data_IF_556262566772
#
_entry.id   IF_556262566772
#
_cell.length_a   1.000
_cell.length_b   1.000
_cell.length_c   1.000
_cell.angle_alpha   90.00
_cell.angle_beta   90.00
_cell.angle_gamma   90.00
#
_symmetry.space_group_name_H-M   'P 1'
#
loop_
_entity.id
_entity.type
_entity.pdbx_description
1 polymer ?
#
# COMPACT_ATOMS: atom_id res chain seq x y z
N UNK A 1 -5.47 -22.04 -79.05
CA UNK A 1 -3.60 -22.26 -79.22
C UNK A 1 -2.90 -22.57 -77.89
N UNK A 2 -2.07 -24.12 -77.89
CA UNK A 2 -1.82 -24.47 -76.69
C UNK A 2 -0.38 -23.80 -76.38
N UNK A 3 -0.15 -23.55 -74.89
CA UNK A 3 0.70 -24.10 -74.47
C UNK A 3 0.83 -24.15 -72.97
N UNK A 4 1.70 -25.34 -72.10
CA UNK A 4 1.90 -25.11 -70.67
C UNK A 4 3.44 -25.16 -70.47
N UNK A 5 3.15 -24.63 -69.37
CA UNK A 5 4.80 -24.90 -68.58
C UNK A 5 4.44 -25.24 -67.24
N UNK A 6 5.01 -26.44 -66.62
CA UNK A 6 4.90 -26.67 -65.91
C UNK A 6 6.37 -26.47 -65.33
N UNK A 7 5.99 -25.85 -63.07
CA UNK A 7 7.40 -25.74 -62.72
C UNK A 7 7.28 -26.34 -61.84
N UNK A 8 7.36 -27.54 -61.44
CA UNK A 8 7.56 -28.11 -59.83
C UNK A 8 8.09 -27.25 -58.87
N UNK A 9 7.95 -26.86 -57.91
CA UNK A 9 8.69 -26.64 -56.63
C UNK A 9 8.27 -27.65 -55.32
N UNK A 10 9.42 -27.64 -54.98
CA UNK A 10 9.78 -29.09 -54.50
C UNK A 10 9.50 -28.13 -52.75
N UNK A 11 8.33 -28.39 -51.93
CA UNK A 11 7.67 -28.33 -50.99
C UNK A 11 8.74 -28.92 -49.66
N UNK A 12 10.02 -27.86 -49.66
CA UNK A 12 10.60 -28.67 -48.10
C UNK A 12 9.80 -28.79 -46.78
N UNK A 13 9.58 -30.03 -46.73
CA UNK A 13 8.71 -30.42 -45.26
C UNK A 13 9.80 -30.07 -44.26
N UNK A 14 9.08 -28.94 -43.58
CA UNK A 14 9.98 -28.68 -42.33
C UNK A 14 9.56 -29.97 -41.73
N UNK A 15 9.87 -30.55 -40.89
CA UNK A 15 9.30 -31.69 -40.25
C UNK A 15 8.91 -30.90 -38.42
N UNK A 16 7.45 -31.49 -38.39
CA UNK A 16 6.54 -30.68 -36.97
C UNK A 16 7.01 -31.16 -35.49
N UNK A 17 7.91 -31.53 -35.59
CA UNK A 17 9.14 -31.55 -34.56
C UNK A 17 9.87 -30.50 -34.42
N UNK A 18 10.29 -29.88 -35.10
CA UNK A 18 11.23 -28.70 -34.80
C UNK A 18 10.50 -26.97 -34.19
N UNK A 19 9.35 -27.41 -34.34
CA UNK A 19 8.38 -26.43 -33.87
C UNK A 19 8.11 -26.32 -32.29
N UNK A 20 7.84 -27.91 -31.85
CA UNK A 20 7.48 -28.10 -30.56
C UNK A 20 8.78 -27.59 -29.40
N UNK A 21 10.10 -27.65 -29.66
CA UNK A 21 10.92 -27.47 -28.92
C UNK A 21 11.31 -25.81 -28.68
N UNK A 22 10.37 -24.77 -29.40
CA UNK A 22 10.65 -23.61 -28.97
C UNK A 22 9.39 -23.00 -27.78
N UNK A 23 8.42 -23.97 -27.51
CA UNK A 23 7.01 -23.48 -26.99
C UNK A 23 7.02 -24.10 -25.42
N UNK A 24 7.90 -24.55 -24.71
CA UNK A 24 8.53 -24.41 -23.44
C UNK A 24 8.31 -23.15 -23.02
N UNK A 25 6.93 -23.27 -22.05
CA UNK A 25 6.87 -21.47 -21.46
C UNK A 25 8.00 -22.17 -20.30
N UNK A 26 9.67 -21.49 -20.40
CA UNK A 26 10.33 -21.12 -19.45
C UNK A 26 9.27 -20.70 -18.17
N UNK A 27 9.33 -21.93 -16.83
CA UNK A 27 8.53 -21.19 -15.69
C UNK A 27 8.95 -20.06 -15.29
N UNK A 28 8.32 -18.78 -15.75
CA UNK A 28 9.01 -17.74 -15.03
C UNK A 28 8.46 -17.41 -13.96
N UNK A 29 8.53 -18.33 -12.71
CA UNK A 29 8.52 -18.26 -10.92
C UNK A 29 9.10 -17.00 -10.98
N UNK A 30 8.14 -16.04 -10.78
CA UNK A 30 8.41 -15.15 -9.51
C UNK A 30 8.79 -15.56 -8.43
N UNK A 31 9.93 -15.59 -8.03
CA UNK A 31 10.70 -15.67 -6.66
C UNK A 31 9.89 -14.72 -5.39
N UNK A 32 9.07 -15.29 -4.74
CA UNK A 32 8.59 -14.44 -3.43
C UNK A 32 9.66 -14.24 -2.59
N UNK A 33 9.46 -13.16 -2.15
CA UNK A 33 10.00 -12.38 -1.12
C UNK A 33 10.55 -13.76 -0.21
N UNK A 34 12.38 -13.86 -0.35
CA UNK A 34 12.63 -14.69 1.39
C UNK A 34 11.91 -14.30 2.52
N UNK A 35 11.75 -15.39 3.45
CA UNK A 35 11.06 -14.84 4.55
C UNK A 35 11.57 -14.01 5.39
N UNK A 36 13.40 -14.06 5.07
CA UNK A 36 14.13 -13.12 5.62
C UNK A 36 13.89 -11.98 5.53
N UNK A 37 13.71 -11.49 4.07
CA UNK A 37 13.07 -10.34 3.57
C UNK A 37 12.27 -9.89 4.13
N UNK A 38 10.94 -10.78 4.28
CA UNK A 38 10.10 -10.22 4.86
C UNK A 38 10.10 -9.77 6.40
N UNK A 39 11.08 -10.32 7.12
CA UNK A 39 11.32 -10.57 8.59
C UNK A 39 12.34 -9.26 8.52
N UNK A 40 13.03 -8.52 7.53
CA UNK A 40 13.79 -7.61 7.84
C UNK A 40 12.96 -6.09 7.48
N UNK A 41 12.00 -6.54 6.74
CA UNK A 41 10.94 -5.48 6.43
C UNK A 41 9.98 -5.36 7.45
N UNK A 42 9.78 -5.91 8.34
CA UNK A 42 8.96 -5.50 9.23
C UNK A 42 9.86 -5.14 10.41
N UNK A 43 11.06 -5.96 10.28
CA UNK A 43 12.13 -4.89 11.87
C UNK A 43 12.52 -3.55 10.98
N UNK A 44 13.08 -3.58 10.18
CA UNK A 44 13.53 -2.02 9.55
C UNK A 44 12.08 -0.78 9.76
N UNK A 45 11.13 -1.19 9.06
CA UNK A 45 9.72 -0.37 9.54
C UNK A 45 9.64 -0.07 10.67
N UNK A 46 9.59 -1.08 11.63
CA UNK A 46 9.41 -0.90 12.91
C UNK A 46 10.42 -0.14 13.38
N UNK A 47 11.51 -0.19 13.15
CA UNK A 47 12.93 1.20 13.17
C UNK A 47 11.99 2.35 12.70
N UNK A 48 11.52 2.33 11.48
CA UNK A 48 11.06 4.02 10.50
C UNK A 48 10.05 4.51 11.32
N UNK A 49 9.26 3.71 11.88
CA UNK A 49 7.59 3.68 12.71
C UNK A 49 7.97 4.82 14.05
N UNK A 50 8.80 3.96 15.06
CA UNK A 50 9.56 4.59 16.17
C UNK A 50 10.59 5.07 16.30
N UNK A 51 10.89 6.05 14.85
CA UNK A 51 11.62 6.91 14.99
C UNK A 51 13.18 6.46 15.34
N UNK A 52 12.98 5.54 15.64
CA UNK A 52 14.85 4.95 15.99
C UNK A 52 15.82 4.70 14.60
N UNK A 53 15.02 4.76 13.37
CA UNK A 53 15.53 5.77 12.37
C UNK A 53 14.80 6.81 11.84
N UNK A 54 15.34 7.72 12.16
CA UNK A 54 14.83 9.00 12.11
C UNK A 54 14.23 9.68 10.22
N UNK A 55 13.35 10.43 10.20
CA UNK A 55 13.64 11.26 8.99
C UNK A 55 14.78 11.31 7.89
N UNK A 56 15.19 11.61 6.78
CA UNK A 56 16.20 12.05 6.05
C UNK A 56 17.78 11.18 6.81
N UNK A 57 17.47 10.28 7.31
CA UNK A 57 18.52 9.52 7.74
C UNK A 57 18.93 8.43 6.60
N UNK A 58 20.06 8.63 6.52
CA UNK A 58 21.06 7.56 5.64
C UNK A 58 20.43 5.89 6.13
N UNK A 59 20.20 5.26 5.43
CA UNK A 59 20.14 3.58 5.51
C UNK A 59 21.04 3.04 5.04
N UNK A 60 22.29 2.29 5.65
CA UNK A 60 23.24 1.85 5.25
C UNK A 60 22.75 -0.05 4.78
N UNK A 61 22.86 -0.39 4.40
CA UNK A 61 22.71 -1.93 3.68
C UNK A 61 23.47 -2.77 4.43
N UNK A 62 25.08 -2.44 4.45
CA UNK A 62 26.12 -3.11 5.42
C UNK A 62 25.81 -2.89 6.77
N UNK A 63 24.97 -2.26 7.11
CA UNK A 63 24.68 -1.49 8.84
C UNK A 63 23.94 -2.66 9.48
N UNK A 64 22.71 -2.61 8.13
CA UNK A 64 21.32 -3.23 8.55
C UNK A 64 22.00 -4.98 8.38
N UNK A 65 22.74 -5.35 7.40
CA UNK A 65 23.22 -6.94 7.36
C UNK A 65 23.94 -7.59 8.84
N UNK A 66 24.85 -6.31 8.76
CA UNK A 66 25.33 -6.88 9.85
C UNK A 66 24.82 -7.05 10.87
N UNK A 67 23.11 -6.03 11.54
CA UNK A 67 22.92 -6.13 13.07
C UNK A 67 21.88 -6.98 12.80
N UNK A 68 21.17 -7.13 11.70
CA UNK A 68 20.09 -8.48 11.73
C UNK A 68 20.72 -10.04 11.23
N UNK A 69 21.90 -9.90 11.31
CA UNK A 69 22.46 -11.33 10.79
C UNK A 69 22.18 -12.02 9.63
N UNK A 70 22.00 -11.09 8.69
CA UNK A 70 21.29 -11.85 6.77
C UNK A 70 22.48 -11.15 6.23
N UNK A 71 22.88 -11.68 4.56
CA UNK A 71 23.20 -10.94 3.64
C UNK A 71 22.72 -9.83 3.43
N UNK A 72 23.44 -9.05 2.43
CA UNK A 72 22.59 -7.80 2.07
C UNK A 72 21.79 -8.31 1.14
N UNK A 73 21.25 -9.30 0.57
CA UNK A 73 20.32 -9.20 -0.58
C UNK A 73 18.82 -9.35 -0.19
N UNK A 74 18.58 -9.64 1.10
CA UNK A 74 17.02 -9.66 1.77
C UNK A 74 16.95 -8.48 2.14
N UNK A 75 18.19 -7.53 2.38
CA UNK A 75 17.84 -6.82 3.23
C UNK A 75 17.72 -5.47 1.53
N UNK A 76 18.16 -5.49 0.63
CA UNK A 76 17.73 -4.63 -0.29
C UNK A 76 16.51 -4.67 -0.94
N UNK A 77 15.91 -5.97 -1.05
CA UNK A 77 14.83 -6.28 -1.34
C UNK A 77 14.00 -5.68 0.16
N UNK A 78 13.84 -5.83 1.03
CA UNK A 78 13.40 -5.12 2.16
C UNK A 78 13.26 -4.22 2.12
N UNK A 79 14.50 -2.87 1.56
CA UNK A 79 14.28 -1.41 1.31
C UNK A 79 13.67 -1.36 -0.15
N UNK A 80 13.23 -2.05 -1.29
CA UNK A 80 12.43 -1.61 -1.97
C UNK A 80 11.24 -2.32 -1.78
N UNK A 81 10.80 -3.23 -1.03
CA UNK A 81 9.79 -3.05 -0.39
C UNK A 81 9.12 -2.38 0.31
N UNK A 82 9.94 -0.95 1.19
CA UNK A 82 10.02 -0.16 2.00
C UNK A 82 9.61 1.26 0.99
N UNK A 83 10.52 1.32 -0.56
CA UNK A 83 10.77 2.70 -1.36
C UNK A 83 9.14 2.10 -1.51
N UNK A 84 9.01 0.90 -2.06
CA UNK A 84 7.53 1.14 -2.95
C UNK A 84 6.34 1.55 -1.78
N UNK A 85 6.29 1.12 -0.55
CA UNK A 85 5.40 1.99 0.30
C UNK A 85 6.03 3.34 1.00
N UNK A 86 7.01 3.77 -0.16
CA UNK A 86 7.31 5.48 0.52
C UNK A 86 7.91 5.74 2.14
N UNK A 87 8.49 4.83 3.01
CA UNK A 87 9.01 4.88 4.28
C UNK A 87 10.57 4.94 3.69
N UNK A 88 10.97 4.58 2.39
CA UNK A 88 12.69 4.96 1.86
C UNK A 88 12.73 5.54 0.64
N UNK A 89 13.75 6.04 0.70
CA UNK A 89 13.90 6.66 -1.00
C UNK A 89 15.40 6.32 -1.31
N UNK A 90 15.37 5.60 -2.77
CA UNK A 90 16.59 5.23 -3.32
C UNK A 90 17.54 6.84 -3.81
N UNK A 91 18.71 7.52 -3.32
CA UNK A 91 19.21 8.70 -3.92
C UNK A 91 20.12 8.08 -4.71
N UNK A 92 19.95 8.56 -5.88
CA UNK A 92 21.07 7.72 -6.82
C UNK A 92 22.80 8.35 -6.46
N UNK A 93 23.53 7.16 -6.68
CA UNK A 93 24.77 6.83 -5.75
C UNK A 93 24.61 7.26 -4.71
N UNK A 94 23.95 7.25 -3.32
CA UNK A 94 24.17 7.62 -2.45
C UNK A 94 23.44 6.44 -1.28
N UNK A 95 22.71 5.42 -2.50
CA UNK A 95 22.31 4.25 -1.50
C UNK A 95 20.58 4.60 -1.28
N UNK A 96 20.21 4.15 0.25
CA UNK A 96 18.89 4.55 0.23
C UNK A 96 18.81 5.94 1.80
N UNK A 97 17.54 6.33 1.76
CA UNK A 97 17.61 7.38 2.66
C UNK A 97 16.41 6.67 3.38
N UNK A 98 15.58 7.24 4.44
CA UNK A 98 14.67 7.26 5.07
C UNK A 98 13.61 8.17 4.44
N UNK A 99 12.09 8.48 4.13
CA UNK A 99 11.63 9.36 3.64
C UNK A 99 11.76 10.77 4.28
N UNK A 100 11.62 11.80 4.04
CA UNK A 100 11.76 13.28 4.61
C UNK A 100 10.26 13.23 5.46
N UNK A 101 10.17 13.73 6.49
CA UNK A 101 9.18 14.37 6.99
C UNK A 101 8.13 14.83 6.28
N UNK A 102 6.95 14.94 6.42
CA UNK A 102 5.70 15.39 5.87
C UNK A 102 5.63 16.92 5.70
N UNK A 103 5.62 18.05 5.20
CA UNK A 103 5.72 19.05 5.51
C UNK A 103 4.33 19.71 5.53
N UNK A 104 4.05 20.87 6.17
CA UNK A 104 2.75 21.26 5.81
C UNK A 104 1.81 20.95 4.88
N UNK A 105 2.57 22.02 3.85
CA UNK A 105 1.79 22.10 2.45
C UNK A 105 1.34 20.64 1.82
N UNK A 106 2.15 19.83 2.54
CA UNK A 106 2.13 18.53 1.79
C UNK A 106 0.56 17.43 2.61
N UNK A 107 0.63 17.93 3.70
CA UNK A 107 -0.57 17.31 4.79
C UNK A 107 -2.04 18.22 4.28
N UNK A 108 -2.28 19.55 4.01
CA UNK A 108 -3.13 20.18 3.47
C UNK A 108 -3.25 19.84 2.29
N UNK A 109 -2.61 19.30 1.47
CA UNK A 109 -2.78 18.96 -0.42
C UNK A 109 -3.60 17.70 -0.29
N UNK A 110 -2.89 16.84 0.96
CA UNK A 110 -3.27 15.44 0.89
C UNK A 110 -4.48 15.07 1.84
N UNK A 111 -4.92 15.86 3.11
CA UNK A 111 -6.23 16.16 3.22
C UNK A 111 -7.25 17.12 2.52
N UNK A 112 -6.88 17.57 1.68
CA UNK A 112 -8.07 18.20 0.70
C UNK A 112 -8.23 16.70 -0.69
N UNK A 113 -7.20 16.01 -1.03
CA UNK A 113 -7.22 14.96 -1.98
C UNK A 113 -8.53 13.66 -0.84
N UNK A 114 -8.06 13.73 0.19
CA UNK A 114 -8.76 12.67 1.04
C UNK A 114 -10.54 12.82 1.16
N UNK A 115 -10.88 14.44 1.37
CA UNK A 115 -11.82 15.12 1.54
C UNK A 115 -12.72 14.93 0.28
N UNK A 116 -12.07 14.68 -0.75
CA UNK A 116 -12.65 14.51 -1.99
C UNK A 116 -12.98 12.92 -2.34
N UNK A 117 -12.25 12.22 -1.52
CA UNK A 117 -12.08 11.03 -2.50
C UNK A 117 -13.27 9.87 -1.42
N UNK A 118 -12.91 10.56 -0.27
CA UNK A 118 -13.01 9.36 1.05
C UNK A 118 -14.16 8.80 1.29
N UNK A 119 -14.84 10.28 1.34
CA UNK A 119 -16.40 10.36 1.81
C UNK A 119 -17.39 9.86 0.63
N UNK A 120 -16.76 10.04 -1.09
CA UNK A 120 -17.39 9.52 -1.90
C UNK A 120 -17.51 8.01 -1.76
N UNK A 121 -15.99 7.41 -1.47
CA UNK A 121 -15.58 5.87 -1.74
C UNK A 121 -16.50 4.94 -0.79
N UNK A 122 -16.65 5.69 0.73
CA UNK A 122 -17.55 5.33 2.02
C UNK A 122 -19.07 5.52 1.44
N UNK A 123 -19.37 6.29 0.98
CA UNK A 123 -21.36 5.94 0.18
C UNK A 123 -21.10 5.12 -0.60
N UNK A 124 -20.06 4.84 -1.29
CA UNK A 124 -20.43 3.94 -2.86
C UNK A 124 -20.19 2.54 -2.26
N UNK A 125 -19.54 2.13 -1.03
CA UNK A 125 -18.97 1.10 -0.23
C UNK A 125 -20.71 0.79 0.37
N UNK A 126 -21.04 1.28 0.98
CA UNK A 126 -22.44 1.47 1.91
C UNK A 126 -23.35 0.57 1.07
N UNK A 127 -23.25 1.15 -0.27
CA UNK A 127 -24.58 0.37 -1.41
C UNK A 127 -23.96 -1.11 -1.75
N UNK A 128 -22.80 -1.00 -2.34
CA UNK A 128 -21.62 -2.33 -2.91
C UNK A 128 -21.15 -3.64 -2.21
N UNK A 129 -20.88 -2.87 -0.91
CA UNK A 129 -20.20 -4.14 0.11
C UNK A 129 -20.75 -5.37 0.33
N UNK A 130 -20.34 -6.66 0.23
CA UNK A 130 -20.49 -7.75 1.25
C UNK A 130 -20.74 -7.46 2.17
N UNK A 131 -21.71 -8.42 2.91
CA UNK A 131 -21.97 -8.60 4.38
C UNK A 131 -20.65 -9.31 5.05
N UNK A 132 -19.88 -10.03 3.97
CA UNK A 132 -18.54 -10.74 4.44
C UNK A 132 -17.31 -10.06 4.16
N UNK A 133 -17.90 -8.32 3.59
CA UNK A 133 -16.42 -7.45 3.55
C UNK A 133 -16.75 -6.87 4.64
N UNK A 134 -18.18 -6.21 4.91
CA UNK A 134 -18.15 -5.47 6.33
C UNK A 134 -17.61 -6.02 7.59
N UNK A 135 -17.77 -7.45 7.85
CA UNK A 135 -17.58 -8.22 8.69
C UNK A 135 -15.83 -8.51 9.40
N UNK A 136 -15.21 -8.05 8.04
CA UNK A 136 -13.63 -7.60 7.81
C UNK A 136 -13.28 -6.43 8.56
N UNK A 137 -14.39 -5.28 8.16
CA UNK A 137 -14.37 -3.87 8.88
C UNK A 137 -14.24 -4.19 10.72
N UNK A 138 -15.12 -4.53 10.72
CA UNK A 138 -15.26 -4.81 13.02
C UNK A 138 -14.18 -5.62 12.97
N UNK A 139 -13.63 -6.67 12.56
CA UNK A 139 -12.34 -7.88 12.85
C UNK A 139 -11.38 -6.80 13.33
N UNK A 140 -11.09 -5.53 12.90
CA UNK A 140 -9.32 -5.27 12.85
C UNK A 140 -9.66 -4.78 13.97
N UNK A 141 -10.66 -3.87 14.96
CA UNK A 141 -10.49 -2.71 15.57
C UNK A 141 -9.92 -3.54 16.93
N UNK A 142 -10.44 -4.40 17.25
CA UNK A 142 -10.31 -5.21 19.28
C UNK A 142 -8.47 -5.38 19.36
N UNK A 143 -7.76 -5.28 18.59
CA UNK A 143 -5.92 -5.85 18.85
C UNK A 143 -5.68 -4.92 19.01
N UNK A 144 -5.51 -3.54 19.16
CA UNK A 144 -4.39 -2.56 19.24
C UNK A 144 -3.27 -2.75 20.02
N UNK A 145 -2.19 -2.94 19.82
CA UNK A 145 -0.99 -2.65 20.27
C UNK A 145 -0.61 -1.75 19.21
N UNK A 146 0.46 -1.03 19.81
CA UNK A 146 0.56 0.78 19.92
C UNK A 146 1.37 0.68 17.68
N UNK A 147 2.00 -0.49 17.59
CA UNK A 147 2.69 -0.76 16.62
C UNK A 147 2.13 -1.23 15.32
N UNK A 148 0.81 -1.95 15.78
CA UNK A 148 -0.28 -2.31 14.92
C UNK A 148 -1.36 -1.43 14.46
N UNK A 149 -1.50 -0.61 14.80
CA UNK A 149 -2.58 0.64 14.87
C UNK A 149 -1.96 1.29 13.53
N UNK A 150 -1.22 1.61 12.67
CA UNK A 150 -1.00 2.34 11.42
C UNK A 150 -1.36 1.19 10.78
N UNK A 151 -1.16 0.11 10.35
CA UNK A 151 -1.54 -0.86 9.14
C UNK A 151 -3.25 -1.78 9.18
N UNK A 152 -3.69 -1.27 10.50
CA UNK A 152 -5.50 -1.47 10.85
C UNK A 152 -6.00 -0.40 10.22
N UNK A 153 -5.39 0.67 10.24
CA UNK A 153 -5.77 2.15 9.75
C UNK A 153 -5.85 2.06 8.77
N UNK A 154 -4.79 1.75 7.88
CA UNK A 154 -4.26 1.63 6.02
C UNK A 154 -5.58 0.49 6.05
N UNK A 155 -5.63 -0.84 6.31
CA UNK A 155 -6.40 -1.88 5.87
C UNK A 155 -7.83 -1.70 5.57
N UNK A 156 -8.10 -0.72 7.01
CA UNK A 156 -9.66 -0.02 7.15
C UNK A 156 -10.24 1.15 5.57
N UNK A 157 -9.19 2.14 5.88
CA UNK A 157 -9.45 2.61 4.77
C UNK A 157 -9.24 2.35 3.44
N UNK A 158 -8.62 0.82 3.11
CA UNK A 158 -8.27 0.10 1.79
C UNK A 158 -9.22 -0.67 1.63
N UNK A 159 -9.92 -1.25 3.32
CA UNK A 159 -10.99 -1.99 2.39
C UNK A 159 -12.81 -1.35 2.07
N UNK A 160 -12.66 0.09 2.60
CA UNK A 160 -13.69 0.98 2.63
C UNK A 160 -13.30 1.29 0.51
N UNK A 161 -12.26 2.02 0.41
CA UNK A 161 -11.51 2.12 -0.74
C UNK A 161 -12.41 0.89 -1.82
N UNK A 162 -12.00 -0.41 -1.55
CA UNK A 162 -12.14 -1.30 -2.35
C UNK A 162 -13.65 -2.00 -2.74
N UNK A 163 -13.91 -1.63 -1.15
CA UNK A 163 -16.00 -2.15 -1.29
C UNK A 163 -16.56 -0.99 -2.01
N UNK A 164 -15.90 0.22 -2.20
CA UNK A 164 -16.90 1.03 -3.29
C UNK A 164 -17.10 0.72 -4.88
N UNK A 165 -16.31 -0.21 -4.68
CA UNK A 165 -16.50 -0.93 -6.53
C UNK A 165 -15.56 0.18 -7.50
N UNK A 166 -14.81 1.35 -7.00
CA UNK A 166 -14.24 2.00 -7.89
C UNK A 166 -12.35 1.49 -8.40
N UNK A 167 -11.99 0.77 -8.92
CA UNK A 167 -10.81 0.44 -9.13
C UNK A 167 -9.68 1.52 -8.99
N UNK A 168 -10.10 3.06 -9.63
CA UNK A 168 -9.09 4.05 -9.70
C UNK A 168 -9.03 5.06 -8.12
N UNK A 169 -10.37 4.74 -7.51
CA UNK A 169 -10.36 5.26 -6.47
C UNK A 169 -9.39 4.58 -5.09
N UNK A 170 -9.19 3.08 -4.92
CA UNK A 170 -8.50 2.36 -4.38
C UNK A 170 -7.29 2.22 -4.83
N UNK A 171 -6.86 2.31 -6.18
CA UNK A 171 -5.48 2.48 -6.54
C UNK A 171 -4.84 4.23 -6.00
N UNK A 172 -5.50 4.71 -6.24
CA UNK A 172 -4.93 5.89 -5.68
C UNK A 172 -4.82 6.28 -4.92
N UNK A 173 -5.69 5.52 -3.67
CA UNK A 173 -5.25 6.27 -2.12
C UNK A 173 -4.59 5.00 -1.89
N UNK A 174 -4.46 3.99 -1.92
CA UNK A 174 -3.31 2.60 -1.88
C UNK A 174 -2.10 3.52 -2.55
N UNK A 175 -1.78 4.54 -3.90
CA UNK A 175 -0.58 4.90 -4.17
C UNK A 175 0.33 5.76 -3.29
N UNK A 176 -0.82 6.75 -2.86
CA UNK A 176 -0.90 8.12 -1.88
C UNK A 176 0.00 7.32 -0.28
N UNK A 177 0.18 6.09 -0.38
CA UNK A 177 0.81 5.60 1.19
C UNK A 177 0.31 6.81 2.23
N UNK A 178 -0.86 7.31 2.27
CA UNK A 178 -1.67 7.96 3.07
C UNK A 178 -1.41 7.88 4.60
N UNK A 179 -1.53 6.89 4.92
CA UNK A 179 -1.74 6.53 6.44
C UNK A 179 -0.30 6.37 6.79
N UNK A 180 0.71 5.82 6.46
CA UNK A 180 1.92 5.22 6.78
C UNK A 180 2.98 6.65 6.90
N UNK A 181 2.54 7.85 5.93
CA UNK A 181 3.18 9.27 6.42
C UNK A 181 2.43 9.85 7.88
N UNK A 182 0.85 9.90 7.39
CA UNK A 182 0.15 10.12 8.69
C UNK A 182 1.03 9.84 10.12
N UNK A 183 0.90 8.08 10.34
CA UNK A 183 1.32 7.40 11.32
C UNK A 183 2.78 8.31 11.47
N UNK A 184 3.82 8.10 10.84
CA UNK A 184 5.20 8.28 11.09
C UNK A 184 5.35 10.10 11.29
N UNK A 185 4.48 11.04 10.85
CA UNK A 185 4.60 12.16 11.73
C UNK A 185 4.22 12.69 12.64
N UNK A 186 3.08 12.03 13.43
CA UNK A 186 1.74 12.21 14.61
C UNK A 186 2.21 10.99 15.72
N UNK A 187 3.26 9.85 15.11
CA UNK A 187 2.32 8.68 16.70
C UNK A 187 3.04 8.93 18.14
N UNK A 188 1.41 9.08 18.56
CA UNK A 188 0.89 9.59 19.61
C UNK A 188 -0.59 8.43 20.40
N UNK A 189 -0.09 7.41 21.21
CA UNK A 189 -1.00 6.75 21.50
C UNK A 189 -2.97 7.36 21.54
N UNK A 190 -2.86 8.70 21.89
CA UNK A 190 -4.43 9.28 21.70
C UNK A 190 -4.76 9.62 20.67
N UNK A 191 -3.90 9.93 20.11
CA UNK A 191 -4.74 9.79 18.52
C UNK A 191 -5.11 8.61 17.71
N UNK A 192 -4.67 7.01 18.38
CA UNK A 192 -5.20 6.28 17.90
C UNK A 192 -6.15 5.58 18.54
N UNK A 193 -6.51 6.49 19.92
CA UNK A 193 -8.00 5.45 20.64
C UNK A 193 -8.76 6.46 20.27
N UNK A 194 -8.87 8.22 19.87
CA UNK A 194 -10.09 8.27 19.01
C UNK A 194 -10.29 8.05 17.83
N UNK A 195 -9.52 7.72 17.17
CA UNK A 195 -9.43 7.34 15.54
C UNK A 195 -10.02 5.68 16.04
N UNK A 196 -9.79 5.39 16.62
CA UNK A 196 -10.68 3.89 16.69
C UNK A 196 -12.26 4.08 17.23
N UNK A 197 -12.65 5.21 18.02
CA UNK A 197 -13.71 5.55 17.89
C UNK A 197 -14.85 6.08 17.17
N UNK A 198 -13.94 6.99 15.92
CA UNK A 198 -14.60 7.50 14.55
C UNK A 198 -14.40 6.72 13.77
N UNK A 199 -13.52 5.09 13.59
CA UNK A 199 -14.25 4.37 12.62
C UNK A 199 -14.95 3.26 13.29
N UNK A 200 -15.38 2.83 14.83
CA UNK A 200 -16.63 2.66 15.08
C UNK A 200 -18.15 3.57 14.59
N UNK A 201 -18.36 4.85 14.10
CA UNK A 201 -19.15 5.20 13.69
C UNK A 201 -19.26 4.90 12.44
N UNK A 202 -18.71 5.09 11.68
CA UNK A 202 -18.56 4.83 10.00
C UNK A 202 -19.11 3.40 10.10
N UNK A 203 -18.28 2.62 10.77
CA UNK A 203 -18.84 1.23 10.57
C UNK A 203 -20.12 0.67 10.93
N UNK A 204 -20.68 1.65 11.69
CA UNK A 204 -22.16 1.48 12.26
C UNK A 204 -22.92 2.32 11.14
N UNK A 205 -22.31 3.15 10.31
CA UNK A 205 -23.18 3.92 9.29
C UNK A 205 -22.73 3.09 8.02
N UNK A 206 -22.00 2.12 8.11
CA UNK A 206 -21.54 1.25 6.42
C UNK A 206 -22.81 -0.10 6.99
N UNK A 207 -23.00 -0.07 7.69
CA UNK A 207 -23.99 -1.62 8.09
C UNK A 207 -25.46 -0.94 8.21
N UNK A 208 -25.72 0.42 8.93
CA UNK A 208 -27.00 0.62 7.93
C UNK A 208 -27.21 0.57 6.78
N UNK A 209 -26.37 0.89 5.67
CA UNK A 209 -26.94 0.71 4.58
C UNK A 209 -27.33 1.84 4.22
N UNK A 210 -26.96 3.03 4.80
CA UNK A 210 -27.28 4.48 4.58
C UNK A 210 -26.21 5.40 4.34
N UNK A 211 -25.88 5.53 2.67
CA UNK A 211 -25.00 6.05 2.45
C UNK A 211 -24.13 7.47 2.44
N UNK A 212 -25.63 7.90 2.75
CA UNK A 212 -25.31 9.69 3.10
C UNK A 212 -25.01 9.71 4.40
N UNK A 213 -24.84 9.15 5.49
CA UNK A 213 -24.28 9.09 6.82
C UNK A 213 -23.11 8.11 6.68
N UNK A 214 -22.86 7.47 6.00
CA UNK A 214 -21.50 6.92 5.72
C UNK A 214 -20.82 8.18 5.46
N UNK A 215 -21.07 8.74 4.26
CA UNK A 215 -20.10 9.65 3.65
C UNK A 215 -20.56 10.91 4.58
N UNK A 216 -21.29 11.35 5.43
CA UNK A 216 -20.85 12.17 6.60
C UNK A 216 -19.87 11.93 7.75
N UNK A 217 -20.56 10.44 8.33
CA UNK A 217 -19.07 9.82 9.14
C UNK A 217 -17.55 9.97 8.53
N UNK A 218 -17.08 9.28 7.66
CA UNK A 218 -16.10 9.28 6.83
C UNK A 218 -15.71 10.67 7.21
N UNK A 219 -16.30 12.02 6.76
CA UNK A 219 -15.70 13.21 6.16
C UNK A 219 -15.46 13.47 7.52
N UNK A 220 -16.10 13.39 8.39
CA UNK A 220 -15.88 13.70 10.47
C UNK A 220 -15.01 13.45 10.30
N UNK A 221 -14.24 12.03 10.15
CA UNK A 221 -13.38 11.51 10.79
C UNK A 221 -11.82 11.90 9.85
N UNK A 222 -12.13 12.23 8.59
CA UNK A 222 -11.13 12.67 7.90
C UNK A 222 -10.69 14.10 8.12
N UNK A 223 -11.81 15.33 9.08
CA UNK A 223 -11.46 16.71 9.23
C UNK A 223 -11.03 16.54 10.61
N UNK A 224 -11.25 15.83 11.73
CA UNK A 224 -10.87 15.52 13.31
C UNK A 224 -9.82 15.17 13.22
N UNK A 225 -9.29 14.43 12.42
CA UNK A 225 -8.02 13.24 11.75
C UNK A 225 -6.62 14.50 11.11
N UNK A 226 -7.23 15.45 10.35
CA UNK A 226 -6.72 16.67 9.95
C UNK A 226 -6.23 17.76 10.99
N UNK A 227 -7.11 17.99 12.06
CA UNK A 227 -6.89 18.79 13.14
C UNK A 227 -5.88 18.32 13.85
N UNK A 228 -6.06 17.18 14.42
CA UNK A 228 -5.34 16.46 15.55
C UNK A 228 -3.66 16.50 14.79
N UNK A 229 -3.79 16.21 13.59
CA UNK A 229 -2.21 15.81 12.88
C UNK A 229 -1.54 17.73 12.39
N UNK A 230 -2.39 18.01 12.21
CA UNK A 230 -1.93 19.79 12.01
C UNK A 230 -0.89 20.46 13.23
N UNK A 231 -1.45 20.38 14.15
CA UNK A 231 -1.01 20.48 15.48
C UNK A 231 0.56 19.98 15.89
N UNK A 232 0.66 19.07 15.46
CA UNK A 232 1.91 18.30 15.56
C UNK A 232 3.12 18.92 14.44
N UNK A 233 2.41 19.74 13.34
CA UNK A 233 3.13 19.21 12.12
C UNK A 233 3.57 21.10 12.83
N UNK A 234 3.08 21.73 13.64
CA UNK A 234 3.33 23.49 13.95
C UNK A 234 3.97 23.50 15.57
N UNK A 235 4.11 22.14 16.21
CA UNK A 235 4.97 22.09 17.35
C UNK A 235 6.10 21.69 17.10
#
# INVERSE_FOLDING_TARGET
MCYPLAGQRQKTCVSEDKLSALNEPADRQIARPSGLAEEAYRRIRADIMSLKLPPDTRVSVDSLARELGVSQTPIREALSMLEANGLVNRKQFAGYATAPRMERAQLDELFEFRLLVEPHAARKACEAMSDSDMALLDSGEHAVSHDGFADLDTDFHKLIAQGAGNYLIAESLSRLHIHVHIFRSCFRSEIAEEAVDEHADIISALQSRHGPTAEAAMRRHIERSYRRLREFIEA
#
